data_IF_953794259423
#
_entry.id   IF_953794259423
#
_cell.length_a   1.000
_cell.length_b   1.000
_cell.length_c   1.000
_cell.angle_alpha   90.00
_cell.angle_beta   90.00
_cell.angle_gamma   90.00
#
_symmetry.space_group_name_H-M   'P 1'
#
loop_
_entity.id
_entity.type
_entity.pdbx_description
1 polymer ?
#
# COMPACT_ATOMS: atom_id res chain seq x y z
N UNK A 1 28.74 -33.86 -7.59
CA UNK A 1 28.47 -32.86 -6.55
C UNK A 1 28.51 -31.53 -7.91
N UNK A 2 27.56 -31.40 -7.91
CA UNK A 2 27.05 -29.96 -8.86
C UNK A 2 25.74 -29.61 -8.67
N UNK A 3 25.17 -29.05 -7.48
CA UNK A 3 23.34 -28.72 -7.53
C UNK A 3 23.78 -27.37 -6.58
N UNK A 4 24.24 -26.44 -6.58
CA UNK A 4 25.04 -25.20 -5.51
C UNK A 4 24.82 -23.91 -6.71
N UNK A 5 25.40 -24.43 -7.60
CA UNK A 5 25.35 -22.68 -8.85
C UNK A 5 24.68 -22.29 -9.83
N UNK A 6 22.70 -23.19 -9.83
CA UNK A 6 21.76 -22.58 -10.93
C UNK A 6 21.02 -21.49 -9.92
N UNK A 7 21.18 -22.20 -8.53
CA UNK A 7 20.58 -21.08 -7.23
C UNK A 7 21.12 -19.62 -7.42
N UNK A 8 22.38 -19.11 -7.55
CA UNK A 8 22.88 -18.18 -7.64
C UNK A 8 22.97 -17.29 -8.98
N UNK A 9 22.47 -17.92 -10.16
CA UNK A 9 22.44 -17.34 -11.24
C UNK A 9 20.87 -16.87 -11.61
N UNK A 10 19.90 -17.59 -10.80
CA UNK A 10 18.84 -16.91 -10.97
C UNK A 10 18.67 -15.55 -9.34
N UNK A 11 19.66 -15.71 -8.99
CA UNK A 11 19.76 -14.42 -7.86
C UNK A 11 19.03 -13.09 -8.13
N UNK A 12 19.88 -12.30 -8.80
CA UNK A 12 20.00 -11.22 -9.53
C UNK A 12 18.68 -11.03 -9.83
N UNK A 13 17.75 -12.41 -10.76
CA UNK A 13 16.23 -11.55 -11.40
C UNK A 13 15.00 -12.20 -10.08
N UNK A 14 15.40 -13.20 -9.96
CA UNK A 14 14.42 -13.16 -8.15
C UNK A 14 14.63 -12.13 -6.74
N UNK A 15 15.40 -11.65 -6.55
CA UNK A 15 15.83 -10.59 -5.82
C UNK A 15 15.24 -9.87 -5.92
N UNK A 16 14.65 -8.86 -7.08
CA UNK A 16 13.07 -7.69 -6.88
C UNK A 16 11.97 -8.14 -6.30
N UNK A 17 11.65 -9.66 -6.78
CA UNK A 17 10.63 -10.08 -6.46
C UNK A 17 10.33 -10.20 -4.99
N UNK A 18 11.62 -10.57 -4.43
CA UNK A 18 11.19 -11.33 -2.90
C UNK A 18 11.76 -10.14 -2.03
N UNK A 19 12.77 -8.75 -2.73
CA UNK A 19 13.09 -8.02 -2.06
C UNK A 19 11.71 -7.14 -1.84
N UNK A 20 10.83 -6.58 -2.60
CA UNK A 20 9.51 -6.27 -2.27
C UNK A 20 8.34 -7.15 -1.34
N UNK A 21 8.23 -8.25 -1.35
CA UNK A 21 7.49 -8.74 -0.53
C UNK A 21 8.56 -8.81 0.88
N UNK A 22 9.80 -8.56 0.99
CA UNK A 22 10.38 -8.67 2.12
C UNK A 22 10.31 -7.18 3.03
N UNK A 23 10.45 -5.82 2.16
CA UNK A 23 9.91 -4.63 2.80
C UNK A 23 8.58 -4.67 3.11
N UNK A 24 7.59 -5.63 2.59
CA UNK A 24 6.22 -5.15 2.91
C UNK A 24 5.58 -6.28 4.63
N UNK A 25 6.06 -7.04 4.02
CA UNK A 25 6.73 -8.02 5.36
C UNK A 25 7.55 -7.01 6.53
N UNK A 26 8.42 -6.51 6.27
CA UNK A 26 8.93 -5.93 7.70
C UNK A 26 8.11 -4.37 7.21
N UNK A 27 7.23 -3.50 6.96
CA UNK A 27 6.46 -2.81 7.21
C UNK A 27 5.24 -3.12 7.87
N UNK A 28 4.54 -4.36 7.75
CA UNK A 28 3.35 -5.03 8.15
C UNK A 28 4.24 -5.70 9.83
N UNK A 29 5.11 -6.35 9.92
CA UNK A 29 5.83 -6.25 11.31
C UNK A 29 5.62 -5.26 12.43
N UNK A 30 6.09 -4.03 11.70
CA UNK A 30 5.63 -3.02 12.53
C UNK A 30 5.15 -2.44 12.70
N UNK A 31 3.64 -2.57 12.08
CA UNK A 31 2.42 -1.70 12.13
C UNK A 31 1.10 -2.30 12.65
N UNK A 32 0.93 -2.27 13.93
CA UNK A 32 -0.19 -3.27 14.45
C UNK A 32 -1.06 -3.37 13.67
N UNK A 33 -2.38 -4.45 13.87
CA UNK A 33 -3.75 -4.87 13.63
C UNK A 33 -4.21 -4.02 12.47
N UNK A 34 -4.33 -2.82 12.49
CA UNK A 34 -5.02 -1.92 11.31
C UNK A 34 -4.32 -2.15 9.85
N UNK A 35 -2.98 -2.68 9.82
CA UNK A 35 -2.69 -3.03 8.41
C UNK A 35 -2.99 -4.40 7.98
N UNK A 36 -4.18 -5.34 8.84
CA UNK A 36 -3.83 -6.14 7.84
C UNK A 36 -4.99 -6.34 6.55
N UNK A 37 -5.71 -5.28 6.98
CA UNK A 37 -6.51 -5.49 5.64
C UNK A 37 -5.53 -5.09 4.05
N UNK A 38 -4.97 -4.24 4.70
CA UNK A 38 -4.16 -4.01 3.03
C UNK A 38 -2.68 -4.54 2.93
N UNK A 39 -2.57 -5.77 4.27
CA UNK A 39 -1.62 -6.73 3.38
C UNK A 39 -2.05 -7.59 3.12
N UNK A 40 -3.33 -8.10 3.24
CA UNK A 40 -3.83 -9.28 2.39
C UNK A 40 -4.47 -8.73 0.65
N UNK A 41 -4.43 -7.41 0.65
CA UNK A 41 -4.71 -7.29 -1.00
C UNK A 41 -3.42 -6.87 -1.47
N UNK A 42 -2.39 -6.38 -0.82
CA UNK A 42 -0.89 -6.66 -1.34
C UNK A 42 -0.53 -7.60 -1.44
N UNK A 43 -0.56 -8.87 -0.66
CA UNK A 43 -0.69 -10.43 -1.10
C UNK A 43 -1.29 -10.69 -2.61
N UNK A 44 -2.32 -10.42 -2.56
CA UNK A 44 -3.32 -10.93 -3.93
C UNK A 44 -2.61 -10.15 -5.00
N UNK A 45 -1.78 -8.75 -5.32
CA UNK A 45 -1.06 -8.12 -6.14
C UNK A 45 0.04 -9.12 -6.62
N UNK A 46 0.61 -9.40 -5.60
CA UNK A 46 2.00 -10.35 -5.65
C UNK A 46 1.67 -11.71 -6.40
N UNK A 47 0.40 -12.46 -5.84
CA UNK A 47 0.12 -13.66 -6.43
C UNK A 47 -0.14 -13.26 -7.82
N UNK A 48 -1.17 -11.99 -8.16
CA UNK A 48 -1.78 -11.72 -9.69
C UNK A 48 -0.19 -11.74 -10.42
N UNK A 49 0.58 -11.06 -9.50
CA UNK A 49 2.33 -11.28 -10.71
C UNK A 49 3.20 -12.09 -11.05
N UNK A 50 3.08 -13.04 -9.82
CA UNK A 50 3.42 -14.47 -10.20
C UNK A 50 2.48 -15.15 -11.60
N UNK A 51 1.14 -15.05 -11.11
CA UNK A 51 0.18 -15.75 -12.25
C UNK A 51 0.13 -14.97 -13.59
N UNK A 52 0.49 -13.79 -13.94
CA UNK A 52 1.10 -13.29 -14.83
C UNK A 52 2.68 -13.58 -15.67
N UNK A 53 4.02 -14.02 -14.38
CA UNK A 53 5.05 -14.22 -15.20
C UNK A 53 4.96 -15.66 -15.38
N UNK A 54 4.20 -16.55 -15.31
CA UNK A 54 4.07 -18.03 -14.82
C UNK A 54 3.68 -18.41 -16.31
N UNK A 55 2.52 -17.17 -16.94
CA UNK A 55 1.81 -17.50 -18.29
C UNK A 55 0.53 -18.03 -17.93
N UNK A 56 -0.09 -18.27 -16.48
CA UNK A 56 -1.44 -18.15 -16.40
C UNK A 56 -2.95 -17.28 -16.57
N UNK A 57 -1.73 -16.16 -16.70
CA UNK A 57 -3.05 -14.77 -17.02
C UNK A 57 -2.37 -14.37 -17.85
N UNK A 58 -2.95 -13.78 -18.85
CA UNK A 58 -2.57 -12.56 -19.77
C UNK A 58 -2.39 -10.96 -19.29
N UNK A 59 -1.75 -10.29 -20.12
CA UNK A 59 -1.51 -9.28 -19.82
C UNK A 59 -2.94 -7.87 -19.27
N UNK A 60 -3.57 -8.77 -20.21
CA UNK A 60 -5.47 -8.14 -20.16
C UNK A 60 -5.92 -8.07 -19.06
N UNK A 61 -6.31 -9.83 -18.92
CA UNK A 61 -6.57 -9.99 -17.37
C UNK A 61 -5.76 -9.77 -16.23
N UNK A 62 -4.66 -9.59 -16.53
CA UNK A 62 -3.89 -8.67 -15.38
C UNK A 62 -4.32 -7.72 -14.97
N UNK A 63 -4.05 -6.68 -15.74
CA UNK A 63 -4.33 -5.40 -15.55
C UNK A 63 -5.82 -4.98 -15.47
N UNK A 64 -7.10 -5.69 -16.00
CA UNK A 64 -8.33 -6.16 -15.33
C UNK A 64 -8.32 -6.25 -13.55
N UNK A 65 -7.77 -7.44 -13.42
CA UNK A 65 -7.62 -8.05 -12.16
C UNK A 65 -6.92 -7.17 -11.01
N UNK A 66 -6.07 -6.30 -11.38
CA UNK A 66 -5.09 -5.72 -10.51
C UNK A 66 -5.90 -4.13 -10.28
N UNK A 67 -6.68 -3.52 -11.34
CA UNK A 67 -7.33 -2.69 -11.41
C UNK A 67 -8.88 -2.77 -10.09
N UNK A 68 -9.19 -4.16 -10.05
CA UNK A 68 -10.05 -4.49 -8.93
C UNK A 68 -9.53 -4.24 -7.85
N UNK A 69 -8.35 -4.96 -7.44
CA UNK A 69 -7.63 -4.91 -6.00
C UNK A 69 -6.82 -3.89 -5.84
N UNK A 70 -6.83 -2.69 -6.46
CA UNK A 70 -5.94 -1.15 -6.42
C UNK A 70 -7.62 -0.68 -6.41
N UNK A 71 -8.58 -0.74 -6.21
CA UNK A 71 -9.99 0.40 -5.89
C UNK A 71 -10.47 -0.96 -4.61
N UNK A 72 -10.04 -1.86 -4.16
CA UNK A 72 -10.25 -2.41 -2.72
C UNK A 72 -9.56 -1.54 -1.69
N UNK A 73 -8.16 -1.33 -2.19
CA UNK A 73 -7.25 -0.77 -1.57
C UNK A 73 -7.43 0.67 -1.12
N UNK A 74 -8.17 1.15 -1.93
CA UNK A 74 -8.38 2.82 -1.91
C UNK A 74 -9.54 2.92 -1.16
N UNK A 75 -10.36 1.84 -1.20
CA UNK A 75 -11.36 2.02 0.10
C UNK A 75 -10.94 1.21 1.50
N UNK A 76 -10.08 0.51 1.39
CA UNK A 76 -9.54 0.30 2.84
C UNK A 76 -9.18 1.72 3.31
N UNK A 77 -8.23 2.26 2.63
CA UNK A 77 -7.71 3.59 2.68
C UNK A 77 -8.62 4.48 3.67
N UNK A 78 -9.24 4.77 2.51
CA UNK A 78 -10.16 5.70 2.86
C UNK A 78 -11.52 5.93 4.29
N UNK A 79 -11.35 4.23 4.43
CA UNK A 79 -12.45 3.94 5.99
C UNK A 79 -11.31 4.29 7.07
N UNK A 80 -10.29 3.97 6.73
CA UNK A 80 -9.15 4.11 7.93
C UNK A 80 -8.54 5.54 8.38
N UNK A 81 -8.64 6.65 6.97
CA UNK A 81 -8.83 8.13 7.57
C UNK A 81 -10.19 8.74 7.62
N UNK A 82 -11.25 7.95 7.78
CA UNK A 82 -12.28 8.51 8.02
C UNK A 82 -12.31 7.60 9.72
N UNK A 83 -12.07 6.76 9.77
CA UNK A 83 -12.32 6.20 10.89
C UNK A 83 -10.92 7.10 12.09
N UNK A 84 -9.75 7.50 11.43
CA UNK A 84 -8.85 8.31 12.35
C UNK A 84 -9.35 9.62 12.50
N UNK A 85 -9.77 10.42 11.05
CA UNK A 85 -10.65 11.40 11.43
C UNK A 85 -11.50 12.03 12.37
N UNK A 86 -12.66 10.61 12.84
CA UNK A 86 -13.25 10.69 13.69
C UNK A 86 -13.29 10.25 15.05
N UNK A 87 -12.07 10.17 15.41
CA UNK A 87 -11.30 9.77 16.76
C UNK A 87 -10.49 10.82 17.15
N UNK A 88 -10.26 12.04 16.53
CA UNK A 88 -9.61 13.52 16.50
C UNK A 88 -11.17 13.83 17.90
N UNK A 89 -10.51 14.30 18.66
CA UNK A 89 -11.07 15.16 19.57
C UNK A 89 -11.65 17.02 19.52
N UNK A 90 -12.87 17.06 19.69
CA UNK A 90 -13.43 19.00 19.09
C UNK A 90 -12.50 19.64 18.91
N UNK A 91 -11.58 19.82 20.30
CA UNK A 91 -10.83 21.09 20.78
C UNK A 91 -9.63 20.88 19.74
N UNK A 92 -9.02 20.40 18.75
CA UNK A 92 -8.92 20.17 17.75
C UNK A 92 -9.06 21.18 16.60
N UNK A 93 -10.04 20.96 16.43
CA UNK A 93 -10.90 21.71 15.13
C UNK A 93 -11.00 23.44 15.32
N UNK A 94 -10.85 23.70 16.95
CA UNK A 94 -11.21 25.39 16.80
C UNK A 94 -9.98 25.78 16.57
N UNK A 95 -8.62 25.55 16.56
CA UNK A 95 -7.74 25.86 16.63
C UNK A 95 -6.89 26.65 15.08
N UNK A 96 -7.70 25.43 14.55
CA UNK A 96 -7.38 25.36 12.82
C UNK A 96 -8.03 26.03 12.15
N UNK A 97 -9.68 26.61 13.31
CA UNK A 97 -10.09 28.09 12.04
C UNK A 97 -9.86 29.02 12.34
N UNK A 98 -8.99 29.09 13.92
CA UNK A 98 -8.82 30.53 13.85
C UNK A 98 -8.02 31.59 13.55
N UNK A 99 -6.58 30.65 12.98
CA UNK A 99 -5.10 31.00 12.22
C UNK A 99 -5.63 31.23 10.95
N UNK A 100 -7.19 31.37 10.37
CA UNK A 100 -7.16 31.75 9.08
C UNK A 100 -7.88 33.21 9.20
N UNK A 101 -7.75 33.79 10.40
CA UNK A 101 -8.08 35.67 9.99
C UNK A 101 -6.64 36.02 9.47
N UNK A 102 -6.66 35.98 8.40
CA UNK A 102 -5.83 36.97 7.88
C UNK A 102 -6.20 38.30 7.71
N UNK A 103 -5.87 38.94 8.71
CA UNK A 103 -6.44 40.56 8.93
C UNK A 103 -5.41 41.58 7.58
N UNK A 104 -6.44 41.49 6.67
CA UNK A 104 -5.31 42.74 5.87
C UNK A 104 -5.44 44.20 6.71
N UNK A 105 -4.68 44.71 6.92
CA UNK A 105 -4.43 45.96 7.27
C UNK A 105 -4.42 47.17 6.52
N UNK A 106 -5.62 47.19 6.04
CA UNK A 106 -5.83 48.61 4.89
C UNK A 106 -7.49 49.15 5.10
N UNK A 107 -7.68 49.63 5.86
CA UNK A 107 -8.75 50.66 5.74
C UNK A 107 -7.81 52.11 6.25
N UNK A 108 -7.95 53.30 4.98
CA UNK A 108 -7.43 54.47 5.26
C UNK A 108 -6.12 54.95 4.45
#
# INVERSE_FOLDING_TARGET
MLFGLTKLLGAPITLPMGGMKFIFQQVADLADAELNDESVVHEQLLLLQVQLEDGDIDEDEYVEREAELMLRLREIKARKRAAAEADLPDEANVDARRSVVIETPFDE
#
